data_IF_087024939998
#
_entry.id   IF_087024939998
#
_cell.length_a   1.000
_cell.length_b   1.000
_cell.length_c   1.000
_cell.angle_alpha   90.00
_cell.angle_beta   90.00
_cell.angle_gamma   90.00
#
_symmetry.space_group_name_H-M   'P 1'
#
loop_
_entity.id
_entity.type
_entity.pdbx_description
1 polymer ?
#
# COMPACT_ATOMS: atom_id res chain seq x y z
N UNK A 1 6.01 -4.69 -11.47
CA UNK A 1 5.53 -3.62 -10.03
C UNK A 1 6.90 -3.12 -9.76
N UNK A 2 6.21 -1.75 -9.25
CA UNK A 2 7.91 -0.90 -8.18
C UNK A 2 6.93 -0.76 -6.69
N UNK A 3 7.14 -1.16 -5.50
CA UNK A 3 6.55 0.02 -4.30
C UNK A 3 7.35 0.19 -3.43
N UNK A 4 7.52 1.75 -2.93
CA UNK A 4 8.23 1.61 -1.63
C UNK A 4 6.97 2.16 -0.36
N UNK A 5 7.64 1.32 0.66
CA UNK A 5 7.54 2.08 2.21
C UNK A 5 8.16 2.64 2.63
N UNK A 6 7.96 3.32 3.46
CA UNK A 6 8.70 4.00 4.77
C UNK A 6 8.02 4.03 5.94
N UNK A 7 8.94 3.91 7.18
CA UNK A 7 7.91 4.06 8.10
C UNK A 7 8.05 5.46 8.94
N UNK A 8 7.07 5.83 8.64
CA UNK A 8 6.86 7.18 9.04
C UNK A 8 6.49 8.27 10.32
N UNK A 9 5.89 7.14 11.07
CA UNK A 9 5.54 7.28 12.67
C UNK A 9 5.47 6.44 13.78
N UNK A 10 6.51 6.32 14.47
CA UNK A 10 6.19 5.90 15.95
C UNK A 10 4.96 6.53 16.59
N UNK A 11 4.12 6.82 16.32
CA UNK A 11 2.99 8.09 17.00
C UNK A 11 2.33 7.58 18.48
N UNK A 12 2.92 6.12 18.36
CA UNK A 12 2.72 6.33 19.86
C UNK A 12 3.49 5.01 19.94
N UNK A 13 3.76 4.62 21.59
CA UNK A 13 4.68 3.79 22.02
C UNK A 13 4.18 2.72 21.78
N UNK A 14 2.97 2.17 21.52
CA UNK A 14 2.06 1.15 21.17
C UNK A 14 1.45 0.99 19.60
N UNK A 15 2.27 1.83 18.69
CA UNK A 15 1.84 1.76 17.31
C UNK A 15 2.68 2.19 16.59
N UNK A 16 3.13 1.32 15.90
CA UNK A 16 3.97 2.28 14.78
C UNK A 16 3.03 1.92 13.36
N UNK A 17 3.06 3.45 12.31
CA UNK A 17 2.35 3.12 11.14
C UNK A 17 3.92 3.86 10.12
N UNK A 18 3.73 2.67 8.62
CA UNK A 18 3.96 3.04 7.58
C UNK A 18 3.51 3.34 6.86
N UNK A 19 3.74 4.17 5.99
CA UNK A 19 3.80 4.73 4.75
C UNK A 19 4.10 4.37 3.00
N UNK A 20 3.43 3.77 2.70
CA UNK A 20 3.75 3.02 1.15
C UNK A 20 3.12 3.33 0.56
N UNK A 21 3.75 3.44 -1.20
CA UNK A 21 3.34 3.73 -2.34
C UNK A 21 3.35 2.32 -3.25
N UNK A 22 2.33 1.91 -4.05
CA UNK A 22 2.78 1.28 -5.07
C UNK A 22 2.67 1.39 -6.27
N UNK A 23 3.42 1.10 -7.37
CA UNK A 23 2.66 1.05 -8.61
C UNK A 23 2.93 0.48 -9.50
N UNK A 24 1.88 -0.16 -10.36
CA UNK A 24 1.84 -1.44 -10.98
C UNK A 24 1.70 -1.18 -12.46
N UNK A 25 2.39 -1.73 -13.41
CA UNK A 25 1.67 -1.74 -15.06
C UNK A 25 1.51 -3.32 -15.44
N UNK A 26 0.50 -3.66 -16.33
CA UNK A 26 -0.02 -4.79 -16.75
C UNK A 26 0.52 -4.33 -18.56
N UNK A 27 1.25 -5.41 -18.93
CA UNK A 27 1.28 -5.40 -20.84
C UNK A 27 -0.30 -5.45 -20.87
N UNK A 28 -1.13 -4.86 -21.99
CA UNK A 28 -2.33 -4.96 -22.65
C UNK A 28 -1.94 -5.34 -24.28
N UNK A 29 -2.72 -6.58 -24.56
CA UNK A 29 -2.39 -7.02 -26.22
C UNK A 29 -3.49 -5.82 -26.98
N UNK A 30 -2.51 -5.41 -27.83
CA UNK A 30 -3.20 -3.98 -28.65
C UNK A 30 -5.10 -4.69 -28.99
N UNK A 31 -5.06 -5.50 -29.21
CA UNK A 31 -6.69 -6.42 -28.99
C UNK A 31 -7.40 -5.70 -28.51
N UNK A 32 -7.18 -6.20 -26.87
CA UNK A 32 -7.67 -5.78 -25.57
C UNK A 32 -7.85 -4.43 -25.40
N UNK A 33 -7.60 -3.66 -25.96
CA UNK A 33 -7.10 -1.76 -25.55
C UNK A 33 -8.70 -1.62 -25.71
N UNK A 34 -9.15 -1.92 -26.67
CA UNK A 34 -11.00 -1.16 -27.19
C UNK A 34 -11.61 -2.12 -25.85
N UNK A 35 -11.78 -2.89 -25.16
CA UNK A 35 -12.47 -2.91 -24.08
C UNK A 35 -11.90 -3.03 -22.91
N UNK A 36 -10.73 -3.20 -22.84
CA UNK A 36 -10.33 -3.17 -21.07
C UNK A 36 -10.11 -1.23 -20.86
N UNK A 37 -9.66 -0.19 -21.85
CA UNK A 37 -9.61 0.95 -21.97
C UNK A 37 -8.08 0.97 -22.06
N UNK A 38 -7.02 2.43 -22.36
CA UNK A 38 -6.00 2.50 -22.23
C UNK A 38 -5.06 2.79 -21.32
N UNK A 39 -5.48 2.32 -20.37
CA UNK A 39 -4.82 2.58 -18.58
C UNK A 39 -4.55 1.39 -18.18
N UNK A 40 -2.85 0.62 -18.50
CA UNK A 40 -2.10 -0.34 -18.23
C UNK A 40 -1.43 -0.05 -17.15
N UNK A 41 -1.68 1.53 -15.92
CA UNK A 41 -0.92 1.58 -14.80
C UNK A 41 -1.83 2.30 -14.00
N UNK A 42 -1.48 1.49 -12.62
CA UNK A 42 -2.66 1.79 -11.47
C UNK A 42 -1.12 2.33 -10.66
N UNK A 43 -1.53 3.34 -9.68
CA UNK A 43 -1.09 3.40 -8.40
C UNK A 43 -1.82 3.71 -7.18
N UNK A 44 -1.23 3.43 -6.33
CA UNK A 44 -1.88 2.80 -4.83
C UNK A 44 -1.32 3.90 -3.95
N UNK A 45 -1.58 4.58 -2.73
CA UNK A 45 -1.19 4.96 -1.61
C UNK A 45 -1.62 4.05 -0.46
N UNK A 46 -0.85 3.70 0.39
CA UNK A 46 -1.59 2.80 1.82
C UNK A 46 -1.12 3.76 3.40
N UNK A 47 -1.46 3.51 4.25
CA UNK A 47 -1.20 3.89 5.24
C UNK A 47 -1.48 2.21 6.09
N UNK A 48 -0.30 1.59 6.35
CA UNK A 48 0.08 0.29 7.55
C UNK A 48 0.07 0.70 8.81
N UNK A 49 -0.46 0.21 9.82
CA UNK A 49 -0.92 0.90 11.18
C UNK A 49 -0.47 -0.92 11.44
N UNK A 50 0.65 -0.65 12.83
CA UNK A 50 1.03 -2.01 13.59
C UNK A 50 1.07 -1.84 14.77
N UNK A 51 0.07 -2.63 15.45
CA UNK A 51 0.06 -2.47 17.17
C UNK A 51 1.07 -2.65 17.45
N UNK A 52 1.98 -2.17 18.11
CA UNK A 52 2.69 -2.86 19.10
C UNK A 52 2.56 -3.44 20.34
N UNK A 53 2.42 -5.04 20.47
CA UNK A 53 1.84 -5.89 21.87
C UNK A 53 1.93 -5.36 22.84
N UNK A 54 2.02 -4.10 23.39
CA UNK A 54 1.55 -3.86 24.70
C UNK A 54 0.13 -3.68 24.99
N UNK A 55 -0.88 -3.74 24.23
CA UNK A 55 -2.45 -4.27 24.65
C UNK A 55 -2.22 -5.47 25.25
N UNK A 56 -2.21 -5.00 26.84
CA UNK A 56 -2.29 -5.98 27.51
C UNK A 56 -3.76 -5.10 28.32
N UNK A 57 -4.26 -6.79 27.40
CA UNK A 57 -5.95 -6.91 27.67
C UNK A 57 -5.82 -6.76 29.65
N UNK A 58 -5.49 -6.30 30.34
CA UNK A 58 -5.79 -6.32 31.74
C UNK A 58 -7.20 -6.44 32.32
N UNK A 59 -7.34 -7.37 32.49
CA UNK A 59 -9.02 -8.18 32.82
C UNK A 59 -8.74 -8.65 34.51
#
# INVERSE_FOLDING_TARGET
MVGYEREILQLVSWLNSDLGFQFSTYGLPSHLKPIYGDHPATFAVFLRLRPKGNMQMQH
#
